data_IF_106520329344
#
_entry.id   IF_106520329344
#
_cell.length_a   1.000
_cell.length_b   1.000
_cell.length_c   1.000
_cell.angle_alpha   90.00
_cell.angle_beta   90.00
_cell.angle_gamma   90.00
#
_symmetry.space_group_name_H-M   'P 1'
#
loop_
_entity.id
_entity.type
_entity.pdbx_description
1 polymer ?
#
# COMPACT_ATOMS: atom_id res chain seq x y z
N UNK A 1 -24.61 3.26 -6.93
CA UNK A 1 -24.48 4.38 -6.09
C UNK A 1 -23.34 4.37 -5.31
N UNK A 2 -22.80 5.56 -5.42
CA UNK A 2 -21.12 5.79 -4.86
C UNK A 2 -21.40 6.04 -3.70
N UNK A 3 -20.44 5.37 -2.59
CA UNK A 3 -20.73 5.42 -1.15
C UNK A 3 -20.02 6.93 -0.85
N UNK A 4 -20.65 7.49 0.55
CA UNK A 4 -19.98 8.11 0.74
C UNK A 4 -18.80 7.94 2.14
N UNK A 5 -18.12 9.06 2.63
CA UNK A 5 -16.80 8.55 3.48
C UNK A 5 -17.67 8.63 4.66
N UNK A 6 -17.33 7.76 5.53
CA UNK A 6 -17.82 7.70 7.00
C UNK A 6 -17.12 8.77 7.89
N UNK A 7 -17.24 10.10 8.30
CA UNK A 7 -16.49 10.90 9.53
C UNK A 7 -16.34 10.30 10.64
N UNK A 8 -15.58 10.58 11.97
CA UNK A 8 -15.34 10.08 12.72
C UNK A 8 -16.12 10.62 13.84
N UNK A 9 -16.63 11.91 13.44
CA UNK A 9 -18.16 12.53 14.10
C UNK A 9 -19.18 11.62 13.56
N UNK A 10 -19.60 11.12 12.85
CA UNK A 10 -20.51 10.05 12.57
C UNK A 10 -20.69 8.52 12.39
N UNK A 11 -19.59 8.01 12.78
CA UNK A 11 -18.76 6.60 12.69
C UNK A 11 -19.40 5.92 14.18
N UNK A 12 -19.90 4.62 14.08
CA UNK A 12 -20.24 3.81 15.08
C UNK A 12 -18.95 4.02 15.91
N UNK A 13 -19.31 3.21 17.20
CA UNK A 13 -17.99 3.04 18.12
C UNK A 13 -17.37 1.65 17.81
N UNK A 14 -17.73 0.74 16.67
CA UNK A 14 -16.38 -0.01 16.20
C UNK A 14 -15.61 0.78 15.01
N UNK A 15 -16.16 1.38 14.47
CA UNK A 15 -15.35 2.10 13.27
C UNK A 15 -14.38 3.43 14.12
N UNK A 16 -14.90 3.66 15.19
CA UNK A 16 -14.27 5.18 15.70
C UNK A 16 -12.86 4.71 16.81
N UNK A 17 -13.21 3.25 17.30
CA UNK A 17 -11.90 1.98 17.43
C UNK A 17 -10.57 1.62 16.32
N UNK A 18 -11.16 1.81 15.46
CA UNK A 18 -10.56 1.59 14.04
C UNK A 18 -9.70 2.60 13.94
N UNK A 19 -10.62 3.68 13.18
CA UNK A 19 -9.74 4.95 13.38
C UNK A 19 -8.77 5.29 14.35
N UNK A 20 -9.25 5.16 15.52
CA UNK A 20 -8.26 5.49 16.61
C UNK A 20 -7.20 4.87 16.74
N UNK A 21 -7.17 3.49 16.54
CA UNK A 21 -6.03 2.82 16.69
C UNK A 21 -5.17 3.40 15.39
N UNK A 22 -5.71 3.50 14.36
CA UNK A 22 -5.32 3.88 12.99
C UNK A 22 -4.05 5.36 13.41
N UNK A 23 -4.70 6.18 13.73
CA UNK A 23 -4.43 7.40 14.00
C UNK A 23 -2.80 7.11 15.10
N UNK A 24 -3.57 6.59 16.03
CA UNK A 24 -2.01 6.20 17.01
C UNK A 24 -1.18 5.51 16.26
N UNK A 25 -1.08 4.58 15.48
CA UNK A 25 -0.14 3.50 15.31
C UNK A 25 0.83 4.43 14.07
N UNK A 26 -0.01 5.02 13.22
CA UNK A 26 0.67 6.07 12.07
C UNK A 26 0.92 7.02 12.28
N UNK A 27 0.79 7.34 13.96
CA UNK A 27 0.88 8.95 14.02
C UNK A 27 0.24 9.87 13.19
N UNK A 28 -1.12 10.05 13.49
CA UNK A 28 -1.58 10.98 12.21
C UNK A 28 -2.67 11.87 12.70
N UNK A 29 -2.95 12.75 12.49
CA UNK A 29 -4.04 13.66 13.13
C UNK A 29 -5.67 13.38 12.73
N UNK A 30 -5.65 12.39 11.65
CA UNK A 30 -6.93 12.62 10.75
C UNK A 30 -6.34 10.48 9.93
N UNK A 31 -7.44 9.74 9.46
CA UNK A 31 -7.34 8.64 8.85
C UNK A 31 -7.43 9.42 7.17
N UNK A 32 -6.88 8.76 6.49
CA UNK A 32 -7.36 9.21 4.73
C UNK A 32 -8.55 8.91 4.43
N UNK A 33 -8.88 8.92 3.25
CA UNK A 33 -10.11 8.39 2.86
C UNK A 33 -10.56 7.08 2.69
N UNK A 34 -9.60 6.42 1.88
CA UNK A 34 -9.38 4.87 2.41
C UNK A 34 -10.10 4.30 3.47
N UNK A 35 -9.61 4.51 4.69
CA UNK A 35 -10.33 4.03 5.43
C UNK A 35 -11.82 4.43 5.51
N UNK A 36 -11.63 5.96 5.62
CA UNK A 36 -13.08 6.43 5.94
C UNK A 36 -14.01 6.26 4.83
N UNK A 37 -13.91 5.30 3.66
CA UNK A 37 -15.05 4.71 2.63
C UNK A 37 -15.37 2.86 2.79
N UNK A 38 -13.80 2.50 3.70
CA UNK A 38 -14.13 1.24 4.49
C UNK A 38 -14.53 0.84 5.34
N UNK A 39 -14.84 2.31 6.46
CA UNK A 39 -15.75 1.92 6.99
C UNK A 39 -17.14 2.10 6.69
N UNK A 40 -17.69 2.05 5.56
CA UNK A 40 -18.87 2.14 4.79
C UNK A 40 -19.58 0.34 5.46
N UNK A 41 -18.86 -0.57 6.06
CA UNK A 41 -18.70 -2.13 6.01
C UNK A 41 -17.43 -2.16 7.58
N UNK A 42 -17.94 -1.85 8.42
CA UNK A 42 -17.00 -1.92 9.85
C UNK A 42 -15.99 -3.50 10.04
N UNK A 43 -16.82 -4.46 9.49
CA UNK A 43 -16.09 -5.64 9.26
C UNK A 43 -14.88 -5.92 8.47
N UNK A 44 -15.23 -5.78 7.30
CA UNK A 44 -14.34 -4.56 5.79
C UNK A 44 -13.13 -3.98 6.78
N UNK A 45 -13.83 -2.97 7.17
CA UNK A 45 -12.44 -2.08 8.09
C UNK A 45 -11.51 -2.61 8.88
N UNK A 46 -12.11 -3.50 9.89
CA UNK A 46 -11.45 -3.76 10.98
C UNK A 46 -10.05 -5.28 10.38
N UNK A 47 -10.69 -6.10 9.65
CA UNK A 47 -9.86 -6.56 9.39
C UNK A 47 -9.04 -6.39 7.93
N UNK A 48 -8.90 -5.29 7.40
CA UNK A 48 -8.13 -5.08 6.53
C UNK A 48 -7.25 -4.29 7.19
N UNK A 49 -7.79 -3.44 8.57
CA UNK A 49 -6.24 -2.88 8.96
C UNK A 49 -5.75 -3.32 10.13
N UNK A 50 -6.38 -4.72 10.65
CA UNK A 50 -5.91 -5.57 11.32
C UNK A 50 -4.34 -6.40 9.84
N UNK A 51 -4.69 -7.05 8.72
CA UNK A 51 -4.12 -7.59 8.45
C UNK A 51 -3.06 -6.30 7.66
N UNK A 52 -2.90 -5.32 7.33
CA UNK A 52 -2.28 -4.38 7.02
C UNK A 52 -1.30 -3.94 8.11
N UNK A 53 -1.72 -3.48 9.29
CA UNK A 53 -1.03 -3.48 10.42
C UNK A 53 0.45 -4.52 10.83
N UNK A 54 -0.69 -5.86 10.73
CA UNK A 54 0.79 -6.92 11.10
C UNK A 54 2.01 -7.20 9.67
N UNK A 55 1.08 -6.93 8.22
CA UNK A 55 2.11 -7.42 7.24
C UNK A 55 3.07 -5.66 7.38
N UNK A 56 2.37 -5.13 7.39
CA UNK A 56 3.71 -3.60 7.63
C UNK A 56 4.70 -3.12 8.79
N UNK A 57 4.12 -3.92 9.94
CA UNK A 57 4.93 -4.11 11.25
C UNK A 57 6.22 -4.33 10.78
N UNK A 58 6.91 -3.71 11.89
CA UNK A 58 8.61 -4.20 11.40
C UNK A 58 8.98 -6.02 11.66
N UNK A 59 9.44 -5.77 11.06
CA UNK A 59 10.20 -7.20 10.64
C UNK A 59 11.68 -7.65 9.90
N UNK A 60 11.77 -9.07 9.38
CA UNK A 60 13.05 -8.93 8.54
C UNK A 60 12.71 -7.92 6.91
N UNK A 61 12.15 -7.02 6.63
CA UNK A 61 12.37 -6.19 5.69
C UNK A 61 12.07 -4.30 6.60
N UNK A 62 12.91 -3.80 6.20
CA UNK A 62 12.91 -2.45 7.01
C UNK A 62 11.69 -1.48 6.40
N UNK A 63 11.24 -1.07 7.13
CA UNK A 63 10.00 0.10 6.86
C UNK A 63 10.10 0.67 5.61
N UNK A 64 11.11 1.52 5.01
CA UNK A 64 11.36 1.61 3.46
C UNK A 64 11.13 1.06 2.76
N UNK A 65 11.46 -0.45 2.95
CA UNK A 65 12.05 -1.40 1.94
C UNK A 65 9.89 -1.52 1.48
N UNK A 66 9.48 -2.06 2.67
CA UNK A 66 8.26 -2.43 2.44
C UNK A 66 7.30 -0.88 1.87
N UNK A 67 8.03 0.04 2.23
CA UNK A 67 7.10 0.74 1.06
C UNK A 67 7.09 0.86 0.03
N UNK A 68 8.35 0.98 -0.36
CA UNK A 68 8.55 0.85 -1.59
C UNK A 68 8.26 -0.19 -2.68
N UNK A 69 8.17 -1.57 -1.77
CA UNK A 69 7.57 -2.52 -2.75
C UNK A 69 6.14 -2.25 -2.59
N UNK A 70 5.35 -1.59 -1.99
CA UNK A 70 4.04 -1.27 -1.69
C UNK A 70 3.61 -0.16 -3.10
N UNK A 71 4.23 0.75 -3.28
CA UNK A 71 4.45 1.89 -4.04
C UNK A 71 4.58 1.20 -5.54
N UNK A 72 5.76 0.31 -5.80
CA UNK A 72 5.83 -0.43 -7.21
C UNK A 72 4.98 -0.88 -7.59
N UNK A 73 4.16 -1.75 -7.09
CA UNK A 73 3.05 -2.44 -7.20
C UNK A 73 1.66 -1.46 -7.38
N UNK A 74 1.22 -0.72 -6.62
CA UNK A 74 0.55 0.38 -6.75
C UNK A 74 1.08 1.00 -8.40
N UNK A 75 2.10 1.79 -8.65
CA UNK A 75 2.40 2.12 -10.12
C UNK A 75 1.80 0.90 -11.37
N UNK A 76 2.21 0.07 -10.80
CA UNK A 76 2.16 -1.10 -11.88
C UNK A 76 1.09 -1.56 -12.15
N UNK A 77 0.08 -1.42 -10.96
CA UNK A 77 -1.31 -1.43 -11.10
C UNK A 77 -2.31 -0.04 -11.20
N UNK A 78 -1.50 0.98 -11.71
CA UNK A 78 -1.98 2.27 -12.16
C UNK A 78 -2.89 3.02 -10.90
N UNK A 79 -3.07 2.40 -9.62
CA UNK A 79 -4.05 3.11 -8.42
C UNK A 79 -3.42 4.23 -8.05
N UNK A 80 -3.97 5.37 -8.52
CA UNK A 80 -3.67 6.99 -8.22
C UNK A 80 -3.30 6.93 -6.98
N UNK A 81 -4.55 6.73 -6.05
CA UNK A 81 -4.79 7.03 -4.81
C UNK A 81 -3.89 6.30 -3.93
N UNK A 82 -3.53 4.71 -4.27
CA UNK A 82 -2.31 4.23 -3.60
C UNK A 82 -0.69 4.47 -3.93
N UNK A 83 -0.37 5.03 -4.92
CA UNK A 83 0.61 5.82 -5.76
C UNK A 83 0.99 6.84 -4.66
N UNK A 84 -0.22 7.88 -4.61
CA UNK A 84 0.09 9.04 -3.74
C UNK A 84 0.37 8.66 -2.04
N UNK A 85 -0.75 7.75 -1.59
CA UNK A 85 -0.66 7.33 -0.10
C UNK A 85 0.83 6.67 0.78
N UNK A 86 1.03 5.56 -0.78
CA UNK A 86 2.37 4.96 -0.65
C UNK A 86 3.75 5.96 -0.86
N UNK A 87 3.90 6.81 -1.65
CA UNK A 87 4.91 7.66 -2.02
C UNK A 87 4.64 8.39 -0.61
N UNK A 88 3.91 9.18 0.02
CA UNK A 88 4.09 9.80 1.43
C UNK A 88 4.48 8.54 2.50
N UNK A 89 4.05 7.28 2.98
CA UNK A 89 4.89 6.88 3.68
C UNK A 89 5.99 6.24 3.45
N UNK A 90 6.48 5.96 1.88
CA UNK A 90 7.75 6.06 1.54
C UNK A 90 8.61 7.01 2.43
N UNK A 91 8.54 8.57 1.82
CA UNK A 91 8.80 9.68 2.43
C UNK A 91 9.43 9.42 3.93
N UNK A 92 8.19 9.27 4.51
CA UNK A 92 7.86 9.09 6.11
C UNK A 92 9.40 7.95 6.47
N UNK A 93 8.94 7.35 5.85
CA UNK A 93 9.78 5.88 6.16
C UNK A 93 11.88 6.21 5.58
N UNK A 94 11.95 6.80 4.85
CA UNK A 94 13.31 7.80 4.98
C UNK A 94 13.65 7.46 2.94
N UNK A 95 12.49 7.30 2.25
CA UNK A 95 12.91 7.49 0.72
C UNK A 95 13.22 8.52 0.53
N UNK A 96 14.36 8.66 0.14
CA UNK A 96 15.01 9.80 -0.91
C UNK A 96 14.38 10.09 -2.12
N UNK A 97 14.39 11.38 -2.51
CA UNK A 97 14.06 11.50 -4.08
C UNK A 97 14.90 10.81 -5.18
N UNK A 98 16.56 10.34 -4.71
CA UNK A 98 16.87 9.38 -5.67
C UNK A 98 16.95 7.98 -5.66
N UNK A 99 16.26 7.28 -4.14
CA UNK A 99 15.73 6.44 -4.20
C UNK A 99 14.44 6.06 -4.99
N UNK A 100 13.54 7.23 -5.06
CA UNK A 100 12.39 7.14 -5.82
C UNK A 100 12.70 7.29 -7.41
N UNK A 101 14.01 8.33 -7.81
CA UNK A 101 13.89 7.77 -9.36
C UNK A 101 14.66 6.56 -9.45
N UNK A 102 15.03 5.65 -9.05
CA UNK A 102 16.01 4.87 -9.31
C UNK A 102 14.62 3.27 -9.54
N UNK A 103 13.44 3.83 -8.34
CA UNK A 103 12.51 2.69 -7.89
C UNK A 103 11.79 2.98 -9.82
N UNK A 104 11.73 3.98 -9.40
CA UNK A 104 10.51 4.34 -11.01
C UNK A 104 11.42 3.82 -12.27
N UNK A 105 12.90 3.46 -11.90
CA UNK A 105 13.36 3.17 -13.53
C UNK A 105 13.35 1.56 -13.52
N UNK A 106 13.15 0.91 -12.01
CA UNK A 106 13.31 -0.53 -11.75
C UNK A 106 11.89 -0.80 -12.13
N UNK A 107 10.80 -0.44 -11.53
CA UNK A 107 9.28 -0.68 -12.29
C UNK A 107 9.31 -0.32 -13.27
N UNK A 108 9.74 0.54 -14.34
CA UNK A 108 9.48 0.50 -15.73
C UNK A 108 10.05 -0.59 -16.54
N UNK A 109 11.28 -0.79 -16.11
CA UNK A 109 11.97 -1.82 -16.68
C UNK A 109 11.55 -3.36 -16.24
N UNK A 110 11.15 -3.61 -15.23
CA UNK A 110 10.24 -5.08 -14.76
C UNK A 110 8.69 -4.31 -15.54
N UNK A 111 7.95 -3.83 -15.60
CA UNK A 111 7.39 -3.92 -16.43
C UNK A 111 7.04 -4.17 -17.86
N UNK A 112 8.14 -3.44 -18.10
CA UNK A 112 8.36 -4.05 -19.93
C UNK A 112 9.00 -5.34 -20.23
N UNK A 113 10.20 -5.63 -19.08
CA UNK A 113 10.66 -7.27 -19.83
C UNK A 113 8.86 -8.36 -19.56
N UNK A 114 8.70 -8.08 -18.15
CA UNK A 114 7.67 -8.97 -18.09
C UNK A 114 6.75 -9.37 -18.84
N UNK A 115 6.67 -8.01 -19.50
CA UNK A 115 5.63 -8.70 -20.95
C UNK A 115 6.50 -8.99 -22.10
N UNK A 116 7.22 -8.95 -22.25
CA UNK A 116 8.31 -9.35 -23.27
C UNK A 116 7.88 -10.71 -23.04
N UNK A 117 8.58 -11.17 -21.58
CA UNK A 117 8.17 -13.27 -20.96
C UNK A 117 7.12 -13.30 -21.34
N UNK A 118 5.91 -12.72 -21.01
CA UNK A 118 4.96 -13.09 -20.92
C UNK A 118 4.59 -13.55 -22.85
N UNK A 119 4.75 -12.31 -23.49
CA UNK A 119 4.77 -12.23 -24.75
C UNK A 119 4.95 -13.81 -25.85
N UNK A 120 6.52 -14.12 -25.39
CA UNK A 120 7.28 -14.44 -25.93
C UNK A 120 7.31 -15.98 -25.45
N UNK A 121 6.17 -16.21 -24.47
CA UNK A 121 5.97 -17.59 -23.71
C UNK A 121 7.18 -17.95 -22.77
N UNK A 122 8.08 -17.65 -22.31
CA UNK A 122 9.81 -17.74 -22.51
C UNK A 122 9.03 -19.09 -21.01
N UNK A 123 10.09 -20.24 -21.24
CA UNK A 123 9.71 -20.83 -20.36
C UNK A 123 10.78 -20.67 -18.99
N UNK A 124 10.04 -20.95 -17.57
CA UNK A 124 11.27 -20.95 -16.78
C UNK A 124 12.41 -22.13 -16.76
N UNK A 125 13.88 -21.56 -16.49
CA UNK A 125 14.99 -22.22 -16.84
C UNK A 125 15.33 -23.31 -15.82
N UNK A 126 15.57 -24.54 -15.74
CA UNK A 126 15.88 -25.59 -15.28
C UNK A 126 16.49 -24.99 -13.75
N UNK A 127 17.55 -24.26 -14.27
CA UNK A 127 18.60 -23.46 -12.86
C UNK A 127 17.56 -22.54 -12.24
N UNK A 128 16.69 -21.99 -12.48
CA UNK A 128 15.78 -21.69 -11.19
C UNK A 128 14.64 -22.11 -10.77
N UNK A 129 14.28 -23.65 -11.51
CA UNK A 129 13.22 -24.46 -10.74
C UNK A 129 13.99 -25.22 -9.67
N UNK A 130 14.29 -24.66 -8.34
CA UNK A 130 15.13 -25.70 -7.29
C UNK A 130 13.69 -26.34 -6.37
#
# INVERSE_FOLDING_TARGET
MKPQPIEYAAASEEVRAVFDDIRTTRNVPDVNNFWKYLANDPATLRRTWSSLKEVMAPGALDPVVKEMVYLAVSVTNSCGYCIASHHAGAEKAGMTPAMFAELMAVVGMANETNRLVNGYRVPVDPAFDK
#
